data_IF_044975983979
#
_entry.id   IF_044975983979
#
_cell.length_a   1.000
_cell.length_b   1.000
_cell.length_c   1.000
_cell.angle_alpha   90.00
_cell.angle_beta   90.00
_cell.angle_gamma   90.00
#
_symmetry.space_group_name_H-M   'P 1'
#
loop_
_entity.id
_entity.type
_entity.pdbx_description
1 polymer ?
#
# COMPACT_ATOMS: atom_id res chain seq x y z
N UNK A 1 -44.68 -15.83 -38.48
CA UNK A 1 -45.66 -16.51 -37.18
C UNK A 1 -45.15 -16.93 -36.42
N UNK A 2 -45.04 -15.93 -35.47
CA UNK A 2 -44.20 -16.07 -34.21
C UNK A 2 -44.75 -17.02 -33.42
N UNK A 3 -44.05 -18.08 -32.53
CA UNK A 3 -44.74 -18.67 -31.88
C UNK A 3 -44.21 -18.52 -30.09
N UNK A 4 -44.79 -18.02 -29.65
CA UNK A 4 -44.65 -17.48 -28.30
C UNK A 4 -45.34 -18.64 -27.74
N UNK A 5 -44.15 -19.36 -26.96
CA UNK A 5 -43.71 -20.43 -26.23
C UNK A 5 -43.92 -19.69 -24.86
N UNK A 6 -45.44 -19.81 -24.24
CA UNK A 6 -45.61 -19.55 -23.13
C UNK A 6 -44.62 -20.67 -22.07
N UNK A 7 -43.82 -20.30 -21.47
CA UNK A 7 -43.82 -21.22 -20.02
C UNK A 7 -44.57 -20.86 -19.06
N UNK A 8 -45.04 -22.02 -18.07
CA UNK A 8 -45.97 -21.88 -17.84
C UNK A 8 -44.99 -21.22 -15.97
N UNK A 9 -45.11 -20.02 -15.18
CA UNK A 9 -44.56 -19.77 -13.65
C UNK A 9 -45.42 -20.69 -12.90
N UNK A 10 -45.03 -22.01 -12.85
CA UNK A 10 -45.16 -22.62 -11.80
C UNK A 10 -44.09 -23.49 -11.35
N UNK A 11 -43.01 -23.14 -10.13
CA UNK A 11 -42.23 -23.43 -9.14
C UNK A 11 -42.13 -22.54 -8.33
N UNK A 12 -41.92 -22.15 -7.36
CA UNK A 12 -40.86 -21.11 -6.01
C UNK A 12 -39.43 -21.67 -6.51
N UNK A 13 -38.97 -21.14 -7.06
CA UNK A 13 -36.97 -21.44 -6.91
C UNK A 13 -36.39 -21.12 -5.95
N UNK A 14 -36.12 -22.38 -5.54
CA UNK A 14 -35.56 -22.46 -3.69
C UNK A 14 -34.40 -21.73 -4.12
N UNK A 15 -33.90 -21.29 -2.55
CA UNK A 15 -32.70 -20.41 -2.36
C UNK A 15 -31.51 -21.44 -3.08
N UNK A 16 -31.18 -22.22 -2.72
CA UNK A 16 -30.30 -23.15 -3.57
C UNK A 16 -30.29 -23.38 -4.85
N UNK A 17 -31.39 -23.10 -5.83
CA UNK A 17 -31.60 -23.23 -7.26
C UNK A 17 -30.88 -21.85 -7.49
N UNK A 18 -31.32 -20.52 -6.74
CA UNK A 18 -30.59 -19.52 -6.85
C UNK A 18 -28.76 -19.53 -6.54
N UNK A 19 -28.58 -20.29 -5.72
CA UNK A 19 -26.87 -20.23 -5.60
C UNK A 19 -26.47 -21.32 -6.57
N UNK A 20 -27.65 -22.26 -7.40
CA UNK A 20 -26.69 -22.55 -8.60
C UNK A 20 -25.78 -21.57 -10.30
N UNK A 21 -27.33 -20.79 -10.04
CA UNK A 21 -26.83 -19.61 -10.61
C UNK A 21 -26.22 -18.16 -10.41
N UNK A 22 -25.61 -18.09 -9.04
CA UNK A 22 -24.96 -17.48 -8.34
C UNK A 22 -23.85 -17.65 -7.99
N UNK A 23 -23.14 -19.15 -8.43
CA UNK A 23 -21.96 -19.39 -8.43
C UNK A 23 -20.99 -18.49 -9.72
N UNK A 24 -20.29 -17.54 -9.22
CA UNK A 24 -19.40 -16.89 -10.04
C UNK A 24 -18.70 -17.92 -10.16
N UNK A 25 -17.53 -17.70 -11.25
CA UNK A 25 -16.16 -17.41 -11.71
C UNK A 25 -15.43 -16.48 -11.14
N UNK A 26 -15.10 -16.99 -9.80
CA UNK A 26 -13.91 -16.44 -9.26
C UNK A 26 -12.84 -16.70 -9.37
N UNK A 27 -11.86 -15.97 -9.68
CA UNK A 27 -10.35 -16.03 -9.65
C UNK A 27 -9.58 -17.01 -8.70
N UNK A 28 -9.94 -16.70 -7.42
CA UNK A 28 -9.81 -17.13 -6.16
C UNK A 28 -10.56 -18.42 -6.23
N UNK A 29 -10.23 -19.35 -6.12
CA UNK A 29 -11.65 -21.36 -5.79
C UNK A 29 -11.51 -21.03 -4.63
N UNK A 30 -11.18 -20.68 -3.45
CA UNK A 30 -11.59 -20.46 -2.04
C UNK A 30 -12.91 -19.61 -1.70
N UNK A 31 -14.12 -18.46 -2.62
CA UNK A 31 -14.57 -18.13 -2.59
C UNK A 31 -15.73 -18.81 -3.39
N UNK A 32 -17.27 -18.43 -2.74
CA UNK A 32 -18.49 -19.43 -3.71
C UNK A 32 -18.88 -17.65 -4.23
N UNK A 33 -18.69 -16.58 -4.28
CA UNK A 33 -18.91 -15.36 -4.83
C UNK A 33 -17.86 -14.33 -5.36
N UNK A 34 -18.63 -13.70 -6.71
CA UNK A 34 -17.68 -13.00 -6.88
C UNK A 34 -17.36 -11.46 -6.24
N UNK A 35 -16.34 -11.38 -6.52
CA UNK A 35 -15.41 -10.50 -6.41
C UNK A 35 -16.58 -8.93 -6.98
N UNK A 36 -16.11 -7.27 -5.80
CA UNK A 36 -16.94 -6.08 -6.43
C UNK A 36 -15.96 -6.10 -7.64
N UNK A 37 -15.14 -6.44 -8.38
CA UNK A 37 -14.50 -6.19 -9.22
C UNK A 37 -14.56 -7.42 -10.55
N UNK A 38 -15.11 -8.27 -9.76
CA UNK A 38 -15.71 -9.45 -11.24
C UNK A 38 -17.04 -8.60 -11.35
N UNK A 39 -17.60 -8.62 -9.96
CA UNK A 39 -19.42 -7.93 -10.42
C UNK A 39 -19.69 -6.90 -11.48
N UNK A 40 -18.29 -5.87 -11.15
CA UNK A 40 -18.37 -4.50 -12.10
C UNK A 40 -17.91 -4.84 -13.16
N UNK A 41 -16.87 -6.03 -13.83
CA UNK A 41 -16.60 -6.72 -14.96
C UNK A 41 -17.70 -6.87 -16.01
N UNK A 42 -18.63 -7.79 -15.21
CA UNK A 42 -19.99 -7.85 -15.40
C UNK A 42 -20.96 -7.36 -15.92
N UNK A 43 -21.05 -5.98 -15.34
CA UNK A 43 -22.05 -5.20 -15.45
C UNK A 43 -21.73 -4.08 -16.58
N UNK A 44 -20.23 -3.85 -16.69
CA UNK A 44 -19.65 -3.40 -18.07
C UNK A 44 -18.86 -4.37 -18.98
N UNK A 45 -18.86 -4.72 -19.73
CA UNK A 45 -18.05 -6.06 -20.60
C UNK A 45 -17.25 -5.06 -21.06
N UNK A 46 -18.10 -3.74 -21.46
CA UNK A 46 -16.89 -3.09 -22.68
C UNK A 46 -16.34 -2.10 -21.80
N UNK A 47 -15.80 -1.61 -20.95
CA UNK A 47 -15.23 -1.36 -19.74
C UNK A 47 -14.12 -2.15 -19.48
N UNK A 48 -14.53 -3.60 -19.19
CA UNK A 48 -13.42 -4.80 -19.02
C UNK A 48 -12.64 -4.58 -20.35
N UNK A 49 -13.18 -4.90 -21.42
CA UNK A 49 -11.86 -5.13 -22.78
C UNK A 49 -11.65 -4.07 -22.99
N UNK A 50 -11.89 -2.45 -22.38
CA UNK A 50 -10.88 -1.14 -22.87
C UNK A 50 -9.91 -1.83 -21.90
N UNK A 51 -10.34 -1.76 -20.74
CA UNK A 51 -8.94 -2.20 -19.64
C UNK A 51 -7.97 -3.31 -20.04
N UNK A 52 -8.56 -4.43 -20.60
CA UNK A 52 -7.81 -5.41 -21.04
C UNK A 52 -7.00 -5.47 -22.29
N UNK A 53 -7.40 -4.27 -22.98
CA UNK A 53 -6.90 -3.67 -24.83
C UNK A 53 -5.64 -2.46 -23.81
N UNK A 54 -5.86 -1.69 -22.78
CA UNK A 54 -4.90 -1.45 -22.22
C UNK A 54 -3.88 -2.20 -21.14
N UNK A 55 -4.06 -2.95 -20.82
CA UNK A 55 -2.82 -3.94 -19.95
C UNK A 55 -2.34 -4.52 -20.91
N UNK A 56 -2.90 -5.41 -22.40
CA UNK A 56 -2.18 -5.80 -23.38
C UNK A 56 -1.15 -5.06 -24.35
N UNK A 57 -1.64 -3.75 -24.28
CA UNK A 57 -0.48 -2.97 -24.76
C UNK A 57 0.40 -2.55 -23.98
N UNK A 58 0.42 -1.97 -22.57
CA UNK A 58 1.56 -1.67 -21.52
C UNK A 58 2.32 -2.98 -21.32
N UNK A 59 1.66 -3.98 -21.43
CA UNK A 59 2.43 -5.55 -21.48
C UNK A 59 3.35 -5.25 -22.38
N UNK A 60 3.05 -5.26 -23.74
CA UNK A 60 4.19 -5.19 -25.01
C UNK A 60 5.13 -4.20 -25.02
N UNK A 61 4.63 -3.24 -24.30
CA UNK A 61 5.53 -2.08 -24.00
C UNK A 61 6.75 -2.33 -22.69
N UNK A 62 6.44 -2.90 -21.95
CA UNK A 62 7.47 -3.55 -21.26
C UNK A 62 7.89 -4.83 -21.44
N UNK A 63 7.22 -5.39 -22.35
CA UNK A 63 8.05 -6.60 -23.34
C UNK A 63 9.38 -6.30 -24.36
N UNK A 64 8.67 -5.22 -24.63
CA UNK A 64 10.10 -4.16 -25.33
C UNK A 64 11.08 -3.37 -24.95
N UNK A 65 10.58 -3.32 -23.64
CA UNK A 65 11.56 -2.64 -22.82
C UNK A 65 12.76 -3.32 -22.31
N UNK A 66 12.69 -4.78 -21.78
CA UNK A 66 12.68 -5.90 -21.34
C UNK A 66 13.77 -6.75 -22.50
N UNK A 67 13.51 -6.76 -23.86
CA UNK A 67 13.71 -6.90 -24.82
C UNK A 67 14.95 -5.43 -25.13
N UNK A 68 15.08 -4.46 -25.23
CA UNK A 68 16.08 -3.52 -25.15
C UNK A 68 17.02 -3.18 -24.09
N UNK A 69 16.52 -4.03 -23.38
CA UNK A 69 17.45 -3.90 -21.67
C UNK A 69 18.82 -4.98 -21.98
N UNK A 70 17.90 -6.19 -22.44
CA UNK A 70 19.03 -7.15 -22.58
C UNK A 70 19.85 -7.33 -23.87
N UNK A 71 19.70 -5.56 -24.60
CA UNK A 71 20.52 -5.05 -25.93
C UNK A 71 21.75 -4.17 -25.26
N UNK A 72 20.90 -3.47 -24.41
CA UNK A 72 21.49 -2.58 -23.60
C UNK A 72 23.42 -2.04 -23.55
N UNK A 73 23.71 -3.39 -23.19
CA UNK A 73 25.67 -3.91 -22.98
C UNK A 73 25.71 -3.71 -24.13
N UNK A 74 25.22 -4.65 -25.31
CA UNK A 74 25.27 -4.23 -26.55
C UNK A 74 25.01 -3.29 -27.12
N UNK A 75 24.37 -2.37 -27.31
CA UNK A 75 24.30 -1.34 -27.56
C UNK A 75 25.18 0.29 -27.28
N UNK A 76 25.47 -0.11 -25.99
CA UNK A 76 26.87 0.61 -25.04
C UNK A 76 27.93 0.63 -25.86
N UNK A 77 28.17 -0.97 -25.81
CA UNK A 77 29.57 -1.31 -26.17
C UNK A 77 29.79 -1.11 -27.47
N UNK A 78 28.78 -1.32 -28.55
CA UNK A 78 29.12 -0.54 -29.87
C UNK A 78 29.06 1.04 -29.95
N UNK A 79 28.78 1.31 -28.97
CA UNK A 79 28.69 3.20 -28.94
C UNK A 79 30.34 3.69 -28.36
N UNK A 80 30.81 3.02 -27.52
CA UNK A 80 32.05 2.88 -27.07
C UNK A 80 33.67 2.62 -28.05
N UNK A 81 32.50 1.94 -29.02
CA UNK A 81 33.80 1.22 -30.13
C UNK A 81 33.31 2.51 -31.09
N UNK A 82 32.18 3.67 -31.20
CA UNK A 82 31.74 4.40 -32.20
C UNK A 82 32.66 6.35 -31.57
N UNK A 83 32.71 6.24 -29.88
CA UNK A 83 33.45 7.51 -29.32
C UNK A 83 34.60 6.30 -29.68
N UNK A 84 35.29 4.98 -29.56
CA UNK A 84 36.65 4.86 -29.66
C UNK A 84 37.75 4.77 -31.03
N UNK A 85 36.13 4.70 -32.27
CA UNK A 85 36.84 5.22 -33.38
C UNK A 85 36.67 6.64 -33.37
N UNK A 86 36.46 7.84 -32.82
CA UNK A 86 36.58 8.87 -32.77
C UNK A 86 38.05 9.28 -32.19
N UNK A 87 38.68 8.45 -30.98
CA UNK A 87 39.76 8.12 -30.36
C UNK A 87 40.61 8.21 -31.55
N UNK A 88 42.14 8.81 -31.69
CA UNK A 88 43.20 7.94 -32.52
C UNK A 88 43.75 7.00 -32.49
N UNK A 89 43.55 6.10 -32.64
CA UNK A 89 44.79 5.03 -32.46
C UNK A 89 46.23 5.52 -33.05
N UNK A 90 46.89 5.21 -31.68
CA UNK A 90 48.66 5.90 -32.51
C UNK A 90 48.95 4.90 -33.07
N UNK A 91 49.11 4.72 -34.28
CA UNK A 91 50.00 3.76 -35.05
C UNK A 91 51.46 3.43 -34.21
N UNK A 92 52.28 2.63 -34.08
CA UNK A 92 53.55 2.33 -34.24
C UNK A 92 53.83 1.83 -35.67
N UNK A 93 54.73 3.54 -35.93
CA UNK A 93 55.31 3.73 -37.07
C UNK A 93 55.27 2.84 -38.40
N UNK A 94 54.52 3.39 -39.37
CA UNK A 94 55.33 3.21 -40.14
C UNK A 94 54.42 4.43 -41.56
N UNK A 95 55.09 5.31 -42.31
CA UNK A 95 55.16 6.10 -43.35
C UNK A 95 54.10 7.59 -43.23
N UNK A 96 54.65 8.29 -43.62
CA UNK A 96 54.14 9.93 -43.41
C UNK A 96 53.19 10.24 -44.49
N UNK A 97 53.12 11.60 -44.86
CA UNK A 97 52.63 12.70 -44.28
C UNK A 97 51.55 13.86 -44.58
N UNK A 98 50.20 13.81 -43.71
CA UNK A 98 49.20 14.98 -44.23
C UNK A 98 49.34 15.99 -42.67
N UNK A 99 49.52 17.19 -43.16
CA UNK A 99 50.00 18.32 -41.67
C UNK A 99 48.00 18.40 -41.61
N UNK A 100 47.75 18.51 -40.15
CA UNK A 100 46.48 18.83 -39.39
C UNK A 100 47.24 19.47 -37.87
N UNK A 101 46.71 20.33 -37.78
CA UNK A 101 47.32 21.23 -36.63
C UNK A 101 46.92 20.66 -35.22
N UNK A 102 48.24 21.29 -34.71
CA UNK A 102 48.72 20.19 -33.14
C UNK A 102 47.44 21.13 -32.18
N UNK A 103 46.60 20.67 -31.62
CA UNK A 103 46.05 21.13 -31.06
C UNK A 103 46.83 20.26 -29.53
N UNK A 104 46.76 21.64 -28.58
CA UNK A 104 47.82 20.67 -27.45
C UNK A 104 46.73 20.16 -26.32
N UNK A 105 47.52 19.03 -25.89
CA UNK A 105 46.92 18.29 -24.66
C UNK A 105 46.50 19.64 -23.39
N UNK A 106 45.47 19.53 -23.63
CA UNK A 106 45.08 20.62 -22.60
C UNK A 106 43.46 19.59 -22.16
N UNK A 107 43.55 18.71 -20.59
CA UNK A 107 42.55 18.22 -20.65
C UNK A 107 42.56 17.48 -19.10
N UNK A 108 43.75 15.84 -19.24
CA UNK A 108 43.61 15.61 -18.12
C UNK A 108 43.86 15.92 -16.66
N UNK A 109 44.91 16.81 -16.55
CA UNK A 109 44.79 17.14 -15.42
C UNK A 109 43.94 18.94 -14.83
N UNK A 110 43.42 19.12 -15.51
CA UNK A 110 41.77 19.81 -15.17
C UNK A 110 40.95 18.88 -14.66
N UNK A 111 40.70 17.86 -15.61
CA UNK A 111 39.91 16.94 -15.29
C UNK A 111 40.28 16.17 -13.53
N UNK A 112 41.60 15.76 -13.54
CA UNK A 112 42.13 15.55 -12.38
C UNK A 112 42.07 16.50 -11.25
N UNK A 113 41.90 17.44 -11.32
CA UNK A 113 42.15 19.08 -10.34
C UNK A 113 40.48 18.73 -9.69
N UNK A 114 39.40 18.43 -11.19
CA UNK A 114 37.69 18.42 -10.96
C UNK A 114 37.41 17.75 -10.20
N UNK A 115 38.12 16.16 -9.95
CA UNK A 115 37.57 15.14 -9.18
C UNK A 115 38.34 15.27 -8.08
N UNK A 116 39.67 16.11 -7.73
CA UNK A 116 39.73 16.23 -6.40
C UNK A 116 38.79 17.21 -5.68
N UNK A 117 38.13 18.23 -6.22
CA UNK A 117 37.34 19.59 -6.13
C UNK A 117 36.21 18.29 -4.89
N UNK A 118 35.54 17.86 -6.62
CA UNK A 118 34.60 17.46 -6.23
C UNK A 118 34.24 16.23 -4.99
N UNK A 119 35.62 15.30 -4.97
CA UNK A 119 35.66 14.45 -3.78
C UNK A 119 35.49 15.59 -2.30
N UNK A 120 36.79 16.58 -2.36
CA UNK A 120 36.88 17.25 -1.18
C UNK A 120 35.22 18.08 -1.07
N UNK A 121 34.56 18.83 -1.97
CA UNK A 121 33.17 19.11 -1.51
C UNK A 121 32.13 18.10 -1.16
N UNK A 122 32.23 16.52 -1.75
CA UNK A 122 31.55 15.28 -1.25
C UNK A 122 32.09 15.29 0.27
N UNK A 123 33.12 15.44 0.82
CA UNK A 123 33.70 15.45 2.36
C UNK A 123 33.12 16.24 3.34
N UNK A 124 33.31 17.35 2.80
CA UNK A 124 32.80 18.94 3.02
C UNK A 124 31.45 18.70 3.69
N UNK A 125 30.22 18.14 2.80
CA UNK A 125 28.89 17.80 2.64
C UNK A 125 28.61 17.18 3.56
N UNK A 126 29.34 15.93 3.80
CA UNK A 126 29.13 14.53 4.71
C UNK A 126 29.28 15.22 6.19
N UNK A 127 30.30 15.81 6.60
CA UNK A 127 30.18 16.64 7.74
C UNK A 127 29.51 17.63 7.83
N UNK A 128 28.70 18.19 7.13
CA UNK A 128 28.29 19.17 7.36
C UNK A 128 26.64 18.58 7.58
N UNK A 129 26.45 17.50 7.39
CA UNK A 129 25.34 16.86 7.13
C UNK A 129 25.21 15.93 8.61
N UNK A 130 26.51 15.48 8.82
CA UNK A 130 26.48 14.79 10.23
C UNK A 130 26.58 15.72 11.19
N UNK A 131 27.00 16.96 11.36
CA UNK A 131 27.17 17.95 12.32
C UNK A 131 25.75 18.56 12.66
N UNK A 132 24.71 18.49 11.44
CA UNK A 132 23.56 18.79 11.75
C UNK A 132 22.58 17.60 11.87
N UNK A 133 22.80 16.53 11.94
CA UNK A 133 22.28 15.39 12.55
C UNK A 133 22.42 15.37 13.64
N UNK A 134 23.75 15.47 14.49
CA UNK A 134 24.15 15.32 15.83
C UNK A 134 23.28 16.72 16.55
N UNK A 135 23.15 17.69 16.18
CA UNK A 135 22.59 18.48 16.11
C UNK A 135 21.60 18.65 16.77
N UNK A 136 20.31 18.46 15.23
CA UNK A 136 19.20 17.81 15.44
C UNK A 136 19.05 16.42 16.25
N UNK A 137 19.79 16.04 16.74
CA UNK A 137 19.56 14.48 17.80
C UNK A 137 19.87 15.26 19.09
N UNK A 138 20.73 15.90 19.40
CA UNK A 138 20.86 16.73 20.72
C UNK A 138 19.25 17.69 21.12
N UNK A 139 18.55 18.34 19.90
CA UNK A 139 17.62 19.32 20.19
C UNK A 139 16.56 18.51 20.14
N UNK A 140 16.43 16.70 19.69
CA UNK A 140 15.04 16.22 19.59
C UNK A 140 15.03 15.67 20.84
N UNK A 141 16.29 15.21 21.54
CA UNK A 141 16.31 14.18 22.69
C UNK A 141 15.68 15.42 23.72
N UNK A 142 15.87 16.97 23.71
CA UNK A 142 15.62 17.81 24.49
C UNK A 142 13.99 17.96 24.15
N UNK A 143 13.53 17.73 23.21
CA UNK A 143 11.62 17.74 23.18
C UNK A 143 11.01 16.54 23.01
N UNK A 144 11.13 15.99 24.46
CA UNK A 144 9.99 15.01 24.97
C UNK A 144 9.92 13.76 24.65
N UNK A 145 11.06 13.21 23.99
CA UNK A 145 11.43 11.59 23.63
C UNK A 145 11.83 11.08 25.16
N UNK A 146 11.69 11.88 26.28
CA UNK A 146 12.51 10.93 27.26
C UNK A 146 12.38 10.07 28.07
N UNK A 147 12.27 9.40 28.81
CA UNK A 147 11.61 8.15 29.61
C UNK A 147 10.35 8.07 30.19
N UNK A 148 9.79 9.15 29.89
CA UNK A 148 8.41 9.98 30.90
C UNK A 148 7.32 9.62 29.80
N UNK A 149 7.59 9.59 28.31
CA UNK A 149 7.02 9.41 27.21
C UNK A 149 6.82 8.04 26.96
N UNK A 150 7.77 7.45 26.92
CA UNK A 150 8.19 5.98 26.55
C UNK A 150 7.51 5.37 27.97
N UNK A 151 7.21 5.58 29.13
CA UNK A 151 6.40 4.77 29.99
C UNK A 151 5.27 5.39 29.61
N UNK A 152 4.28 6.25 29.81
CA UNK A 152 3.01 6.81 29.54
C UNK A 152 2.55 6.01 28.10
N UNK A 153 3.63 5.91 27.22
CA UNK A 153 3.27 4.89 26.05
C UNK A 153 3.20 3.48 26.52
N UNK A 154 3.83 2.76 27.32
CA UNK A 154 4.12 1.48 27.57
C UNK A 154 2.19 1.07 28.80
N UNK A 155 2.30 2.62 29.13
CA UNK A 155 1.42 2.28 30.37
C UNK A 155 -0.01 1.89 29.71
N UNK A 156 0.08 2.87 28.61
CA UNK A 156 -1.46 3.03 27.66
C UNK A 156 -1.43 1.75 26.89
N UNK A 157 -0.40 0.77 26.69
CA UNK A 157 -0.32 -0.47 26.01
C UNK A 157 -0.38 -1.47 26.68
N UNK A 158 0.05 -1.41 28.03
CA UNK A 158 -0.40 -2.38 29.30
C UNK A 158 -2.22 -2.60 29.26
N UNK A 159 -2.02 -1.24 29.48
CA UNK A 159 -3.90 -1.11 30.30
C UNK A 159 -4.54 -1.35 28.93
N UNK A 160 -4.34 -1.20 27.53
CA UNK A 160 -5.41 -1.73 26.28
C UNK A 160 -5.03 -3.22 26.44
N UNK A 161 -4.00 -4.21 26.85
CA UNK A 161 -3.55 -5.61 26.92
C UNK A 161 -3.99 -6.01 27.94
N UNK A 162 -4.97 -5.41 29.08
CA UNK A 162 -5.50 -5.72 30.06
C UNK A 162 -7.07 -5.42 29.84
N UNK A 163 -7.18 -4.72 29.20
CA UNK A 163 -8.75 -4.34 28.63
C UNK A 163 -9.23 -5.46 27.36
N UNK A 164 -8.26 -6.28 26.86
CA UNK A 164 -8.36 -7.05 25.54
C UNK A 164 -8.51 -8.53 26.49
N UNK A 165 -7.73 -8.32 27.33
CA UNK A 165 -7.80 -9.56 28.14
C UNK A 165 -9.29 -10.01 29.10
N UNK A 166 -9.66 -8.80 29.61
CA UNK A 166 -10.80 -8.89 30.54
C UNK A 166 -11.90 -9.15 29.51
N UNK A 167 -11.75 -8.94 28.17
CA UNK A 167 -12.64 -8.52 27.25
C UNK A 167 -13.09 -9.93 26.98
N UNK A 168 -11.64 -11.17 26.35
CA UNK A 168 -11.26 -12.20 26.45
C UNK A 168 -11.68 -13.20 27.25
N UNK A 169 -11.83 -13.08 28.46
CA UNK A 169 -12.01 -13.67 29.62
C UNK A 169 -12.98 -13.71 29.94
N UNK A 170 -13.97 -12.35 29.40
CA UNK A 170 -15.66 -12.63 29.90
C UNK A 170 -16.35 -13.15 28.64
N UNK A 171 -15.73 -13.45 27.61
CA UNK A 171 -16.25 -14.00 26.10
C UNK A 171 -15.63 -16.07 26.40
N UNK A 172 -15.05 -15.88 27.18
CA UNK A 172 -14.44 -17.52 27.54
C UNK A 172 -15.51 -18.05 28.76
N UNK A 173 -15.54 -16.91 29.25
CA UNK A 173 -16.70 -16.90 30.88
C UNK A 173 -18.22 -17.54 30.19
N UNK A 174 -18.78 -17.01 29.47
CA UNK A 174 -19.90 -16.79 28.63
C UNK A 174 -19.94 -17.88 27.65
N UNK A 175 -18.73 -18.30 27.71
CA UNK A 175 -18.41 -19.04 26.43
C UNK A 175 -18.26 -20.91 26.61
N UNK A 176 -18.71 -21.48 27.41
CA UNK A 176 -19.15 -22.55 27.05
C UNK A 176 -19.40 -23.28 26.40
N UNK A 177 -19.01 -24.26 25.07
CA UNK A 177 -19.44 -24.54 23.64
C UNK A 177 -20.56 -24.03 23.86
N UNK A 178 -21.64 -23.20 23.13
CA UNK A 178 -22.96 -23.34 23.07
C UNK A 178 -23.37 -24.52 22.41
N UNK A 179 -24.35 -25.19 23.63
CA UNK A 179 -24.71 -26.63 22.73
C UNK A 179 -25.25 -26.00 21.67
N UNK A 180 -24.62 -27.31 20.71
CA UNK A 180 -24.75 -27.23 19.54
C UNK A 180 -26.47 -27.10 19.22
N UNK A 181 -27.12 -25.64 18.50
CA UNK A 181 -28.12 -25.76 18.50
C UNK A 181 -28.62 -26.91 17.28
N UNK A 182 -29.39 -27.92 18.25
CA UNK A 182 -29.89 -28.98 17.50
C UNK A 182 -30.85 -28.42 16.51
N UNK A 183 -31.19 -29.39 15.39
CA UNK A 183 -31.85 -28.75 14.35
C UNK A 183 -32.89 -28.13 14.59
N UNK A 184 -32.92 -26.41 14.82
CA UNK A 184 -33.85 -25.44 14.81
C UNK A 184 -34.41 -25.07 13.74
N UNK A 185 -35.49 -25.29 12.70
CA UNK A 185 -36.55 -25.27 12.17
C UNK A 185 -36.78 -23.50 12.44
N UNK A 186 -36.55 -22.84 11.45
CA UNK A 186 -36.65 -21.60 11.58
C UNK A 186 -38.14 -21.96 11.16
N UNK A 187 -39.07 -21.63 12.16
CA UNK A 187 -40.47 -20.91 11.93
C UNK A 187 -40.87 -19.98 11.47
N UNK A 188 -41.13 -19.08 10.60
CA UNK A 188 -41.59 -17.89 10.34
C UNK A 188 -42.75 -17.77 11.30
N UNK A 189 -42.56 -17.17 12.32
CA UNK A 189 -43.95 -16.69 13.23
C UNK A 189 -44.55 -15.21 12.64
N UNK A 190 -45.54 -15.61 12.41
CA UNK A 190 -46.50 -14.24 12.18
C UNK A 190 -46.17 -12.80 12.66
N UNK A 191 -45.94 -12.25 12.28
CA UNK A 191 -46.26 -10.67 13.20
C UNK A 191 -47.21 -10.60 14.21
N UNK A 192 -46.14 -10.69 15.16
CA UNK A 192 -46.92 -10.40 16.58
C UNK A 192 -46.36 -10.94 17.71
N UNK A 193 -45.38 -12.26 17.89
CA UNK A 193 -45.04 -12.99 18.43
C UNK A 193 -43.69 -12.68 18.39
N UNK A 194 -42.82 -11.59 18.68
CA UNK A 194 -41.92 -11.30 18.99
C UNK A 194 -41.75 -11.75 20.78
N UNK A 195 -40.97 -12.53 20.60
CA UNK A 195 -40.41 -13.08 22.03
C UNK A 195 -40.10 -11.91 23.22
N UNK A 196 -39.75 -12.12 24.68
CA UNK A 196 -38.86 -11.17 25.96
C UNK A 196 -37.31 -11.61 25.28
N UNK A 197 -36.88 -12.54 24.59
CA UNK A 197 -35.28 -12.92 23.69
C UNK A 197 -35.25 -12.40 22.92
N UNK A 198 -35.90 -11.86 21.75
CA UNK A 198 -35.72 -10.77 20.94
C UNK A 198 -35.55 -9.59 21.30
N UNK A 199 -36.48 -8.96 22.26
CA UNK A 199 -36.06 -7.50 22.52
C UNK A 199 -35.20 -7.87 23.65
N UNK A 200 -34.47 -8.85 24.01
CA UNK A 200 -33.17 -8.55 24.76
C UNK A 200 -32.06 -8.67 24.22
N UNK A 201 -32.24 -9.34 22.61
CA UNK A 201 -31.27 -8.94 21.76
C UNK A 201 -31.19 -8.04 21.06
N UNK A 202 -32.15 -7.00 20.30
CA UNK A 202 -32.32 -5.64 20.08
C UNK A 202 -31.63 -4.59 21.06
N UNK A 203 -32.25 -5.11 22.20
CA UNK A 203 -31.33 -4.26 23.49
C UNK A 203 -30.09 -4.12 23.48
N UNK A 204 -29.32 -5.28 23.25
CA UNK A 204 -27.60 -5.68 23.37
C UNK A 204 -27.05 -5.14 22.12
N UNK A 205 -28.00 -5.44 20.87
CA UNK A 205 -27.18 -4.84 19.82
C UNK A 205 -27.33 -3.01 19.92
N UNK A 206 -28.02 -2.57 20.41
CA UNK A 206 -28.25 -1.16 20.45
C UNK A 206 -27.21 -0.64 21.07
N UNK A 207 -27.31 -1.10 22.61
CA UNK A 207 -25.78 -0.77 23.67
C UNK A 207 -24.61 -1.38 22.93
N UNK A 208 -23.85 -2.52 22.47
CA UNK A 208 -23.03 -2.46 21.75
C UNK A 208 -23.05 -1.15 20.89
N UNK A 209 -23.90 -0.78 19.82
CA UNK A 209 -23.35 0.19 18.94
C UNK A 209 -23.24 1.20 19.41
N UNK A 210 -24.13 1.88 20.52
CA UNK A 210 -23.74 3.10 21.54
C UNK A 210 -22.36 2.87 21.86
N UNK A 211 -21.74 1.47 22.40
CA UNK A 211 -20.08 1.74 22.83
C UNK A 211 -19.47 1.78 21.83
N UNK A 212 -19.23 1.10 20.39
CA UNK A 212 -18.92 1.48 19.52
C UNK A 212 -18.22 2.76 19.10
N UNK A 213 -20.06 3.19 19.02
CA UNK A 213 -19.95 5.08 18.56
C UNK A 213 -19.46 5.93 19.56
N UNK A 214 -18.99 5.70 20.89
CA UNK A 214 -18.59 6.11 21.94
C UNK A 214 -16.90 5.88 21.64
N UNK A 215 -16.73 4.41 21.24
CA UNK A 215 -14.89 4.79 21.18
C UNK A 215 -14.64 5.03 20.12
N UNK A 216 -15.09 5.07 19.16
CA UNK A 216 -14.98 5.68 17.63
C UNK A 216 -14.95 7.35 18.01
N UNK A 217 -15.52 7.61 18.79
CA UNK A 217 -15.75 8.97 19.23
C UNK A 217 -14.68 10.03 19.59
N UNK A 218 -14.25 9.06 20.92
CA UNK A 218 -13.42 9.09 21.88
C UNK A 218 -12.00 9.13 20.58
N UNK A 219 -11.70 7.73 19.99
CA UNK A 219 -10.23 7.38 19.03
C UNK A 219 -10.08 9.02 18.48
N UNK A 220 -11.19 9.52 17.48
CA UNK A 220 -11.22 10.94 16.59
C UNK A 220 -10.71 11.68 17.17
N UNK A 221 -11.37 12.04 18.90
CA UNK A 221 -10.92 13.10 19.42
C UNK A 221 -9.18 13.20 19.96
N UNK A 222 -8.91 11.81 20.33
CA UNK A 222 -7.53 11.49 20.46
C UNK A 222 -6.65 11.98 19.57
N UNK A 223 -7.27 11.18 18.12
CA UNK A 223 -6.12 11.71 16.83
C UNK A 223 -6.30 12.66 16.65
N UNK A 224 -7.12 14.03 16.96
CA UNK A 224 -7.16 15.22 17.01
C UNK A 224 -6.44 16.07 17.22
N UNK A 225 -6.35 15.17 18.84
CA UNK A 225 -4.86 16.09 19.85
C UNK A 225 -3.57 15.74 19.17
N UNK A 226 -3.42 14.63 19.21
CA UNK A 226 -2.11 14.43 18.81
C UNK A 226 -1.75 14.79 17.65
N UNK A 227 -2.71 15.03 16.55
CA UNK A 227 -2.58 16.13 15.31
C UNK A 227 -1.95 17.45 15.71
N UNK A 228 -2.84 18.25 16.36
CA UNK A 228 -2.61 18.75 17.09
C UNK A 228 -1.53 19.64 17.73
N UNK A 229 -0.79 18.28 18.74
CA UNK A 229 0.66 18.82 19.35
C UNK A 229 1.48 18.30 18.42
N UNK A 230 1.27 17.30 17.09
CA UNK A 230 2.33 17.52 16.27
C UNK A 230 2.00 18.60 15.51
N UNK A 231 0.95 19.45 15.21
CA UNK A 231 1.00 21.03 14.81
C UNK A 231 1.91 21.94 15.68
N UNK A 232 1.92 21.98 16.38
CA UNK A 232 2.73 22.57 17.90
C UNK A 232 4.33 22.36 17.82
N UNK A 233 4.49 21.11 17.67
CA UNK A 233 5.98 20.41 17.79
C UNK A 233 6.68 20.82 16.52
N UNK A 234 5.87 20.97 15.10
CA UNK A 234 6.41 21.31 13.68
C UNK A 234 6.53 22.96 13.71
N UNK A 235 5.85 23.72 14.50
CA UNK A 235 5.65 25.11 14.15
C UNK A 235 6.62 25.48 15.57
N UNK A 236 7.26 24.43 16.14
CA UNK A 236 8.25 25.43 17.14
C UNK A 236 9.86 25.00 16.78
N UNK A 237 10.22 23.70 15.75
CA UNK A 237 11.22 22.78 15.34
C UNK A 237 11.43 23.41 14.04
N UNK A 238 11.60 24.22 13.40
CA UNK A 238 11.87 24.05 12.22
C UNK A 238 13.02 23.20 11.12
N UNK A 239 12.68 22.36 10.65
CA UNK A 239 13.22 21.12 9.71
C UNK A 239 12.30 19.78 10.07
N UNK A 240 11.48 19.90 11.13
CA UNK A 240 10.97 18.66 10.88
C UNK A 240 10.16 18.20 9.92
N UNK A 241 10.16 17.38 8.95
CA UNK A 241 9.46 17.03 7.95
C UNK A 241 8.29 15.84 8.45
N UNK A 242 7.12 16.38 8.70
CA UNK A 242 5.90 14.95 8.70
C UNK A 242 5.56 13.93 7.40
N UNK A 243 5.84 12.47 7.65
CA UNK A 243 5.37 11.90 6.57
C UNK A 243 3.46 11.47 7.47
N UNK A 244 2.20 11.48 6.55
CA UNK A 244 1.58 10.87 7.06
C UNK A 244 1.54 9.60 6.60
N UNK A 245 0.94 8.57 7.37
CA UNK A 245 0.49 7.18 6.68
C UNK A 245 -0.49 7.28 5.75
N UNK A 246 -0.02 6.33 4.87
CA UNK A 246 -0.99 6.05 3.12
C UNK A 246 -2.27 5.56 3.46
N UNK A 247 -3.32 6.73 3.29
CA UNK A 247 -4.50 7.02 3.56
C UNK A 247 -4.79 5.46 3.10
N UNK A 248 -6.19 5.20 4.06
CA UNK A 248 -7.09 3.68 3.43
C UNK A 248 -7.83 4.44 2.67
#
# INVERSE_FOLDING_TARGET
>A
MLAQARVPLGDEMTVCQIHLYTRGCHSDQSLSHLSVTEAEMLRDPEGGQQLLRTLERENQRLEAVLAWRRSELVFWRWMDTVLGTCAPEVPAAASQPTFLPWVPERGGGELDLAVRELQALEEELQEAVERRRVAWEAKAGGCGRGPEWSAARRASREAVEKELGALQQCWERDGGPAQPHGPHRLVRREDGAAGDRDLRAAVVIRTLRSQEACLEAVLRRLQGQCRQELARLVGALPGLIWIPPPGR
#
